data_IF_068883525430
#
_entry.id   IF_068883525430
#
_cell.length_a   1.000
_cell.length_b   1.000
_cell.length_c   1.000
_cell.angle_alpha   90.00
_cell.angle_beta   90.00
_cell.angle_gamma   90.00
#
_symmetry.space_group_name_H-M   'P 1'
#
loop_
_entity.id
_entity.type
_entity.pdbx_description
1 polymer ?
#
# COMPACT_ATOMS: atom_id res chain seq x y z
N UNK A 1 2.34 -1.47 -16.33
CA UNK A 1 2.60 0.00 -15.67
C UNK A 1 2.33 0.30 -14.73
N UNK A 2 2.17 -0.56 -13.53
CA UNK A 2 1.75 -0.38 -12.18
C UNK A 2 2.68 -0.83 -11.34
N UNK A 3 3.26 0.16 -11.12
CA UNK A 3 4.30 0.31 -10.54
C UNK A 3 3.76 0.07 -8.67
N UNK A 4 4.42 -0.51 -7.82
CA UNK A 4 3.64 -0.62 -6.24
C UNK A 4 4.32 0.67 -5.53
N UNK A 5 5.33 1.27 -5.78
CA UNK A 5 5.59 2.47 -5.26
C UNK A 5 5.48 3.99 -6.03
N UNK A 6 5.38 4.04 -7.44
CA UNK A 6 5.08 4.77 -8.41
C UNK A 6 6.32 4.81 -9.50
N UNK A 7 6.71 5.37 -10.86
CA UNK A 7 7.46 5.56 -11.74
C UNK A 7 9.22 5.52 -11.50
N UNK A 8 8.70 6.88 -10.44
CA UNK A 8 10.08 7.53 -9.50
C UNK A 8 10.63 6.17 -8.72
N UNK A 9 10.35 5.63 -8.30
CA UNK A 9 10.72 4.54 -7.51
C UNK A 9 11.22 3.61 -8.03
N UNK A 10 10.54 3.18 -8.96
CA UNK A 10 10.94 2.16 -9.88
C UNK A 10 12.11 2.14 -10.74
N UNK A 11 12.28 3.70 -11.03
CA UNK A 11 13.52 3.91 -11.95
C UNK A 11 14.72 4.40 -11.32
N UNK A 12 14.55 4.88 -9.73
CA UNK A 12 15.77 5.02 -8.94
C UNK A 12 16.52 3.59 -8.63
N UNK A 13 15.18 2.38 -8.91
CA UNK A 13 15.46 1.29 -8.49
C UNK A 13 16.49 0.55 -9.29
N UNK A 14 15.77 1.01 -10.86
CA UNK A 14 17.14 0.19 -12.15
C UNK A 14 18.40 1.34 -11.91
N UNK A 15 18.62 2.36 -11.90
CA UNK A 15 19.62 3.29 -11.88
C UNK A 15 20.08 2.87 -10.97
N UNK A 16 19.81 2.26 -9.82
CA UNK A 16 21.02 2.03 -8.06
C UNK A 16 21.46 0.47 -8.46
N UNK A 17 21.06 -0.50 -8.99
CA UNK A 17 20.95 -1.57 -10.08
C UNK A 17 22.06 -1.63 -10.95
N UNK A 18 22.07 -0.40 -11.20
CA UNK A 18 23.59 -0.39 -12.83
C UNK A 18 24.50 0.17 -11.76
N UNK A 19 24.48 0.86 -10.68
CA UNK A 19 25.81 1.21 -9.95
C UNK A 19 25.47 2.63 -9.83
N UNK A 20 24.59 3.49 -10.02
CA UNK A 20 24.57 4.60 -10.17
C UNK A 20 23.94 5.07 -9.00
N UNK A 21 24.54 6.29 -7.63
CA UNK A 21 24.75 7.27 -6.89
C UNK A 21 23.14 7.98 -6.98
N UNK A 22 22.52 7.91 -5.72
CA UNK A 22 21.38 9.17 -5.75
C UNK A 22 22.14 10.13 -5.08
N UNK A 23 22.08 11.59 -5.46
CA UNK A 23 22.26 12.84 -5.04
C UNK A 23 20.74 13.59 -4.32
N UNK A 24 20.94 13.47 -2.92
CA UNK A 24 20.06 14.31 -2.44
C UNK A 24 20.56 15.61 -2.12
N UNK A 25 19.53 16.67 -2.53
CA UNK A 25 19.86 18.27 -2.10
C UNK A 25 18.73 18.98 -1.52
N UNK A 26 18.93 19.13 -0.51
CA UNK A 26 17.74 20.02 0.38
C UNK A 26 17.40 21.60 0.25
N UNK A 27 18.41 22.12 -0.78
CA UNK A 27 18.27 23.78 -1.07
C UNK A 27 17.57 23.70 -2.36
N UNK A 28 16.64 22.69 -2.91
CA UNK A 28 15.43 22.51 -3.82
C UNK A 28 14.09 22.11 -3.47
N UNK A 29 13.55 23.72 -3.32
CA UNK A 29 12.38 23.19 -3.42
C UNK A 29 11.46 22.79 -4.64
N UNK A 30 10.55 21.88 -4.21
CA UNK A 30 9.44 20.85 -4.81
C UNK A 30 8.47 21.29 -4.98
N UNK A 31 7.66 21.76 -5.63
CA UNK A 31 5.92 22.30 -5.70
C UNK A 31 5.48 20.77 -5.89
N UNK A 32 4.21 20.46 -5.00
CA UNK A 32 3.59 19.37 -5.53
C UNK A 32 2.23 19.96 -6.47
N UNK A 33 2.28 19.05 -7.06
CA UNK A 33 1.32 19.87 -8.04
C UNK A 33 0.13 18.64 -8.56
N UNK A 34 -1.27 19.06 -7.80
CA UNK A 34 -1.99 18.06 -7.45
C UNK A 34 -3.41 18.31 -8.30
N UNK A 35 -3.58 17.77 -9.42
CA UNK A 35 -5.09 17.59 -10.61
C UNK A 35 -5.94 17.35 -9.92
N UNK A 36 -7.14 18.03 -10.77
CA UNK A 36 -8.70 17.94 -10.23
C UNK A 36 -8.86 16.12 -9.90
N UNK A 37 -8.44 15.21 -11.14
CA UNK A 37 -8.85 14.35 -11.22
C UNK A 37 -7.67 12.93 -10.46
N UNK A 38 -6.96 13.62 -9.70
CA UNK A 38 -6.49 13.20 -8.42
C UNK A 38 -7.06 12.84 -7.31
N UNK A 39 -7.94 13.93 -7.28
CA UNK A 39 -9.26 13.84 -6.13
C UNK A 39 -10.41 13.23 -6.22
N UNK A 40 -10.39 12.62 -7.35
CA UNK A 40 -11.47 11.88 -7.62
C UNK A 40 -11.30 10.13 -6.80
N UNK A 41 -12.37 9.82 -6.37
CA UNK A 41 -12.41 8.31 -5.74
C UNK A 41 -11.51 7.24 -6.44
N UNK A 42 -11.87 7.20 -7.51
CA UNK A 42 -11.43 5.88 -8.65
C UNK A 42 -9.80 6.09 -8.64
N UNK A 43 -9.22 7.11 -8.48
CA UNK A 43 -8.00 7.86 -8.77
C UNK A 43 -7.34 7.17 -7.05
N UNK A 44 -7.81 8.05 -6.22
CA UNK A 44 -7.84 7.63 -4.39
C UNK A 44 -7.45 6.42 -4.21
N UNK A 45 -8.54 5.68 -4.43
CA UNK A 45 -8.92 4.48 -4.73
C UNK A 45 -7.48 3.18 -5.22
N UNK A 46 -6.96 4.16 -6.33
CA UNK A 46 -6.04 3.00 -6.78
C UNK A 46 -4.75 3.70 -6.24
N UNK A 47 -4.33 4.73 -5.71
CA UNK A 47 -3.12 4.80 -4.88
C UNK A 47 -3.93 4.33 -3.34
N UNK A 48 -4.72 3.53 -2.27
CA UNK A 48 -4.83 3.20 -1.79
C UNK A 48 -4.30 2.40 -2.05
N UNK A 49 -4.45 1.26 -3.19
CA UNK A 49 -4.34 0.20 -3.61
C UNK A 49 -2.45 -0.34 -3.42
N UNK A 50 -1.98 0.81 -4.31
CA UNK A 50 -0.31 0.87 -4.52
C UNK A 50 0.01 0.81 -2.87
N UNK A 51 -0.12 1.98 -2.76
CA UNK A 51 -0.13 2.36 -1.00
C UNK A 51 0.16 0.64 0.28
N UNK A 52 -1.04 0.27 -0.17
CA UNK A 52 -1.30 -1.42 0.55
C UNK A 52 -0.03 -1.80 0.24
N UNK A 53 -0.21 -2.41 -1.25
CA UNK A 53 1.55 -2.87 -1.94
C UNK A 53 2.52 -2.58 -1.23
N UNK A 54 2.71 -1.55 -0.95
CA UNK A 54 3.94 -1.26 -0.69
C UNK A 54 4.06 -1.92 0.42
N UNK A 55 3.37 -1.06 1.23
CA UNK A 55 3.08 -1.81 2.66
C UNK A 55 3.66 -2.49 3.25
N UNK A 56 3.27 -3.87 2.34
CA UNK A 56 3.17 -5.33 2.82
C UNK A 56 4.83 -5.42 2.44
N UNK A 57 5.04 -5.03 1.03
CA UNK A 57 6.56 -5.58 1.12
C UNK A 57 7.34 -5.08 2.13
N UNK A 58 7.30 -3.58 2.68
CA UNK A 58 8.20 -2.86 3.80
C UNK A 58 8.00 -4.14 5.12
N UNK A 59 6.69 -4.62 5.34
CA UNK A 59 6.64 -5.34 6.45
C UNK A 59 7.32 -7.18 6.09
N UNK A 60 7.26 -6.94 5.11
CA UNK A 60 8.31 -8.54 4.41
C UNK A 60 9.45 -8.60 5.20
N UNK A 61 9.75 -9.45 5.74
CA UNK A 61 11.19 -9.52 6.89
C UNK A 61 12.00 -9.55 5.77
N UNK A 62 13.24 -8.09 5.84
CA UNK A 62 14.58 -8.04 5.01
C UNK A 62 15.41 -8.81 5.87
N UNK A 63 15.90 -9.88 5.22
CA UNK A 63 17.12 -10.86 5.40
C UNK A 63 17.88 -10.36 6.45
N UNK A 64 18.25 -9.12 6.37
CA UNK A 64 19.20 -8.03 7.13
C UNK A 64 18.86 -7.60 9.02
N UNK A 65 17.87 -7.68 8.14
CA UNK A 65 16.85 -7.21 9.54
C UNK A 65 16.33 -8.13 10.25
N UNK A 66 16.66 -9.39 10.78
CA UNK A 66 15.98 -10.29 11.97
C UNK A 66 15.68 -9.42 13.33
N UNK A 67 14.55 -8.77 13.32
CA UNK A 67 13.85 -8.26 14.45
C UNK A 67 13.41 -9.40 14.65
N UNK A 68 12.69 -10.04 15.71
CA UNK A 68 11.54 -10.51 16.13
C UNK A 68 10.69 -9.84 16.54
N UNK A 69 10.20 -9.11 15.91
CA UNK A 69 8.27 -8.45 15.58
C UNK A 69 7.37 -9.42 17.24
N UNK A 70 7.00 -8.67 17.90
CA UNK A 70 5.72 -9.39 18.76
C UNK A 70 4.88 -9.91 17.81
N UNK A 71 4.52 -11.24 18.61
CA UNK A 71 3.34 -11.80 17.22
C UNK A 71 2.05 -11.29 18.10
N UNK A 72 1.58 -10.61 16.64
CA UNK A 72 0.52 -9.93 16.77
C UNK A 72 -0.75 -11.02 16.75
N UNK A 73 -1.90 -10.61 17.54
CA UNK A 73 -2.88 -12.40 17.79
C UNK A 73 -3.29 -11.98 15.93
N UNK A 74 -3.76 -13.10 15.32
CA UNK A 74 -4.39 -13.39 14.04
C UNK A 74 -5.87 -13.93 14.55
N UNK A 75 -6.59 -13.26 13.90
CA UNK A 75 -7.72 -14.41 12.84
C UNK A 75 -8.14 -14.86 11.30
N UNK A 76 -8.28 -15.98 11.44
CA UNK A 76 -8.24 -16.66 9.74
C UNK A 76 -6.28 -16.30 9.20
N UNK A 77 -5.59 -16.33 9.94
CA UNK A 77 -4.36 -15.82 9.55
C UNK A 77 -4.08 -14.21 9.18
N UNK A 78 -5.15 -13.50 9.79
CA UNK A 78 -5.16 -11.93 9.46
C UNK A 78 -4.90 -11.52 11.07
N UNK A 79 -4.42 -10.28 10.68
CA UNK A 79 -3.87 -9.67 12.29
C UNK A 79 -5.41 -9.12 12.86
N UNK A 80 -5.66 -9.30 13.82
CA UNK A 80 -7.52 -9.48 14.33
C UNK A 80 -8.07 -7.20 14.54
N UNK A 81 -6.84 -6.62 14.47
CA UNK A 81 -7.28 -5.33 14.58
C UNK A 81 -7.48 -4.79 13.07
N UNK A 82 -6.59 -5.26 12.44
CA UNK A 82 -7.14 -5.01 10.50
C UNK A 82 -8.54 -5.53 10.03
N UNK A 83 -9.06 -6.85 10.18
CA UNK A 83 -9.95 -7.05 10.69
C UNK A 83 -10.90 -6.01 10.62
N UNK A 84 -11.28 -5.89 12.03
CA UNK A 84 -11.73 -4.59 12.71
C UNK A 84 -12.05 -3.51 11.75
N UNK A 85 -10.51 -2.72 11.48
CA UNK A 85 -10.56 -1.86 9.93
C UNK A 85 -11.02 -2.03 9.12
N UNK A 86 -10.67 -3.12 8.65
CA UNK A 86 -11.87 -3.21 7.16
C UNK A 86 -13.27 -3.62 7.68
N UNK A 87 -13.59 -3.54 8.64
CA UNK A 87 -15.23 -4.01 8.73
C UNK A 87 -15.67 -2.37 9.32
N UNK A 88 -15.20 -1.66 9.89
CA UNK A 88 -15.16 -0.25 9.93
C UNK A 88 -15.01 0.67 9.05
N UNK A 89 -14.13 0.15 7.77
CA UNK A 89 -14.09 0.74 6.32
C UNK A 89 -15.42 0.20 5.75
N UNK A 90 -15.74 -1.00 5.60
CA UNK A 90 -17.23 -1.23 5.24
C UNK A 90 -18.32 -0.59 5.39
N UNK A 91 -18.29 -0.64 6.69
CA UNK A 91 -19.82 0.01 7.56
C UNK A 91 -20.01 1.60 7.22
N UNK A 92 -18.76 2.09 7.72
CA UNK A 92 -18.55 3.45 7.39
C UNK A 92 -18.76 4.05 5.79
N UNK A 93 -18.60 3.13 5.00
CA UNK A 93 -18.27 3.36 3.54
C UNK A 93 -19.83 3.54 3.21
N UNK A 94 -20.91 2.47 3.61
CA UNK A 94 -22.11 2.33 3.42
C UNK A 94 -22.85 3.20 4.27
N UNK A 95 -22.63 4.07 5.66
CA UNK A 95 -22.91 4.68 5.99
C UNK A 95 -22.48 6.29 5.68
N UNK A 96 -21.47 6.62 5.12
CA UNK A 96 -21.30 7.41 4.46
C UNK A 96 -21.95 7.70 2.72
N UNK A 97 -22.14 6.72 2.36
CA UNK A 97 -23.35 6.54 0.66
C UNK A 97 -24.96 7.23 1.38
N UNK A 98 -25.29 6.55 2.59
CA UNK A 98 -26.84 6.91 3.01
C UNK A 98 -26.60 8.13 3.54
N UNK A 99 -25.64 8.93 4.06
CA UNK A 99 -26.01 9.97 4.55
C UNK A 99 -25.31 11.20 3.70
N UNK A 100 -24.43 11.14 2.81
CA UNK A 100 -23.78 12.13 1.88
C UNK A 100 -22.31 12.68 3.14
N UNK A 101 -21.94 12.07 3.61
CA UNK A 101 -20.81 12.24 4.24
C UNK A 101 -19.48 11.86 3.67
N UNK A 102 -19.16 13.26 2.71
CA UNK A 102 -17.83 12.75 1.80
C UNK A 102 -16.41 12.48 2.78
N UNK A 103 -16.67 13.01 3.95
CA UNK A 103 -14.94 13.09 4.22
C UNK A 103 -15.03 11.46 5.08
N UNK A 104 -15.97 10.91 5.13
CA UNK A 104 -15.93 9.36 6.09
C UNK A 104 -16.35 8.29 4.53
N UNK A 105 -16.50 9.08 3.51
CA UNK A 105 -16.56 7.98 2.59
C UNK A 105 -15.05 8.33 1.89
N UNK A 106 -14.57 8.79 1.43
CA UNK A 106 -13.08 8.83 0.99
C UNK A 106 -12.05 8.27 2.15
N UNK A 107 -12.75 8.71 3.28
CA UNK A 107 -11.25 7.63 4.43
C UNK A 107 -11.76 6.24 4.58
N UNK A 108 -12.91 5.59 4.33
CA UNK A 108 -13.64 4.28 4.36
C UNK A 108 -13.04 3.55 3.11
N UNK A 109 -13.48 4.75 1.60
CA UNK A 109 -12.85 3.94 0.65
C UNK A 109 -10.91 3.71 0.55
N UNK A 110 -10.59 4.76 0.84
CA UNK A 110 -8.94 4.48 1.35
C UNK A 110 -8.53 3.41 2.25
N UNK A 111 -9.40 3.55 3.38
CA UNK A 111 -8.58 2.25 4.41
C UNK A 111 -9.07 0.70 3.71
N UNK A 112 -10.23 1.01 3.32
CA UNK A 112 -10.52 -0.56 1.96
C UNK A 112 -9.66 -0.91 1.41
N UNK A 113 -9.37 -0.37 0.33
CA UNK A 113 -8.61 -0.25 -0.87
C UNK A 113 -7.25 -0.85 -0.32
N UNK A 114 -6.18 -0.20 0.74
CA UNK A 114 -5.07 -0.38 1.75
C UNK A 114 -4.73 -1.26 1.86
N UNK A 115 -5.85 -1.89 2.75
CA UNK A 115 -5.44 -3.26 3.70
C UNK A 115 -6.03 -4.39 3.26
N UNK A 116 -7.20 -3.77 1.61
CA UNK A 116 -7.36 -5.06 1.02
C UNK A 116 -6.10 -5.50 -0.24
N UNK A 117 -5.41 -4.19 -0.32
CA UNK A 117 -4.45 -4.95 -1.84
C UNK A 117 -3.09 -5.23 -0.41
N UNK A 118 -3.01 -4.56 0.43
CA UNK A 118 -1.74 -4.90 1.44
C UNK A 118 -1.92 -6.90 1.84
N UNK A 119 -3.40 -7.07 2.11
CA UNK A 119 -3.05 -8.85 2.53
C UNK A 119 -3.17 -9.73 1.06
N UNK A 120 -3.85 -8.59 0.02
CA UNK A 120 -3.62 -9.73 -0.99
C UNK A 120 -1.59 -9.77 -1.75
N UNK A 121 -1.50 -8.46 -1.47
CA UNK A 121 0.04 -8.58 -1.76
C UNK A 121 1.04 -9.88 -0.52
N UNK A 122 0.61 -9.58 0.52
CA UNK A 122 1.38 -10.14 1.79
C UNK A 122 1.39 -11.49 1.42
N UNK A 123 -0.14 -12.03 0.97
CA UNK A 123 -0.08 -13.42 0.50
C UNK A 123 0.34 -13.95 -0.32
N UNK A 124 0.87 -13.10 -1.66
CA UNK A 124 1.44 -13.52 -2.84
C UNK A 124 3.24 -13.63 -2.51
N UNK A 125 3.92 -12.73 -1.59
CA UNK A 125 4.85 -12.43 -0.76
C UNK A 125 5.41 -14.00 -0.05
N UNK A 126 4.44 -14.15 0.73
CA UNK A 126 4.38 -15.33 1.99
C UNK A 126 3.87 -16.78 1.20
N UNK A 127 3.69 -16.67 -0.16
CA UNK A 127 2.83 -18.02 -1.09
C UNK A 127 4.13 -18.77 -1.45
N UNK A 128 3.95 -20.06 -2.09
CA UNK A 128 5.32 -20.98 -2.62
C UNK A 128 5.84 -19.73 -3.32
N UNK A 129 6.97 -19.62 -3.84
CA UNK A 129 7.70 -18.46 -4.61
C UNK A 129 7.14 -19.20 -5.69
N UNK A 130 6.82 -17.47 -6.88
CA UNK A 130 6.67 -17.93 -8.11
C UNK A 130 7.66 -18.71 -9.24
N UNK A 131 9.04 -18.28 -8.57
CA UNK A 131 10.03 -19.06 -9.56
C UNK A 131 9.79 -20.54 -9.42
N UNK A 132 9.16 -21.29 -8.63
CA UNK A 132 9.03 -22.93 -9.07
C UNK A 132 8.08 -23.21 -9.84
N UNK A 133 7.42 -21.87 -9.78
CA UNK A 133 6.26 -22.75 -11.47
C UNK A 133 6.51 -22.03 -13.02
N UNK A 134 8.09 -22.59 -13.32
CA UNK A 134 8.94 -22.45 -14.65
C UNK A 134 8.64 -23.92 -14.78
N UNK A 135 8.20 -24.59 -15.87
CA UNK A 135 8.03 -26.06 -16.49
C UNK A 135 10.07 -26.31 -16.62
#
# INVERSE_FOLDING_TARGET
>A
GDYIMGSETEFNLRLARLGYRNLFCNAIAVEHQIRPYQLEPRWLAGRARRFGRGKAHAAAPCPAAAVQEPAVPQLFGIERWRLRVMAQAAAGGLWARLTGNRRLFIKSLWDWHMHRAFLAELKLIRGPDPKSRQP
#
